data_IF_958199997238
#
_entry.id   IF_958199997238
#
_cell.length_a   1.000
_cell.length_b   1.000
_cell.length_c   1.000
_cell.angle_alpha   90.00
_cell.angle_beta   90.00
_cell.angle_gamma   90.00
#
_symmetry.space_group_name_H-M   'P 1'
#
loop_
_entity.id
_entity.type
_entity.pdbx_description
1 polymer ?
#
# COMPACT_ATOMS: atom_id res chain seq x y z
N UNK A 1 18.68 -24.46 -17.70
CA UNK A 1 18.39 -23.94 -18.91
C UNK A 1 17.03 -24.01 -18.60
N UNK A 2 15.58 -23.18 -19.05
CA UNK A 2 15.75 -22.18 -18.90
C UNK A 2 14.97 -20.71 -18.33
N UNK A 3 15.79 -19.58 -19.05
CA UNK A 3 15.51 -18.31 -18.55
C UNK A 3 14.25 -17.58 -17.65
N UNK A 4 14.22 -17.20 -16.90
CA UNK A 4 13.92 -15.75 -16.64
C UNK A 4 14.12 -15.35 -14.85
N UNK A 5 14.96 -14.29 -14.52
CA UNK A 5 14.92 -13.54 -13.45
C UNK A 5 14.14 -12.10 -13.63
N UNK A 6 12.67 -12.18 -13.37
CA UNK A 6 11.97 -11.35 -13.66
C UNK A 6 12.14 -10.19 -12.32
N UNK A 7 11.85 -9.03 -12.16
CA UNK A 7 12.72 -8.35 -11.92
C UNK A 7 13.20 -8.52 -10.74
N UNK A 8 14.84 -8.06 -10.20
CA UNK A 8 14.99 -7.40 -8.80
C UNK A 8 13.98 -5.96 -8.76
N UNK A 9 13.01 -6.46 -7.65
CA UNK A 9 12.28 -5.09 -7.98
C UNK A 9 12.55 -3.54 -7.06
N UNK A 10 12.70 -2.39 -8.17
CA UNK A 10 12.67 -1.05 -7.82
C UNK A 10 12.58 -1.14 -6.08
N UNK A 11 11.43 -1.58 -5.45
CA UNK A 11 11.27 -1.96 -4.14
C UNK A 11 12.70 -2.22 -3.02
N UNK A 12 13.91 -2.46 -3.54
CA UNK A 12 14.29 -2.90 -2.57
C UNK A 12 15.57 -1.97 -2.34
N UNK A 13 16.04 -0.43 -3.05
CA UNK A 13 16.98 0.22 -2.80
C UNK A 13 16.51 1.27 -1.94
N UNK A 14 14.84 1.51 -2.21
CA UNK A 14 14.55 2.99 -0.83
C UNK A 14 14.18 2.74 0.30
N UNK A 15 14.17 1.54 1.07
CA UNK A 15 13.71 1.45 2.47
C UNK A 15 12.20 1.45 2.61
N UNK A 16 11.18 1.40 1.36
CA UNK A 16 9.95 2.52 1.38
C UNK A 16 8.95 0.61 1.18
N UNK A 17 9.88 -0.17 2.27
CA UNK A 17 9.29 -1.42 2.26
C UNK A 17 7.85 -1.59 2.91
N UNK A 18 7.40 -0.75 3.91
CA UNK A 18 6.33 -1.04 5.12
C UNK A 18 5.28 -1.18 4.16
N UNK A 19 4.46 -1.77 3.95
CA UNK A 19 2.75 -1.47 4.01
C UNK A 19 2.38 -1.24 4.50
N UNK A 20 2.21 -0.33 5.47
CA UNK A 20 1.33 0.02 6.52
C UNK A 20 0.29 -0.06 6.65
N UNK A 21 -0.57 0.69 4.86
CA UNK A 21 -2.22 0.41 4.67
C UNK A 21 -2.45 0.14 3.44
N UNK A 22 -3.62 -0.76 3.36
CA UNK A 22 -4.44 -1.59 2.53
C UNK A 22 -6.00 -1.65 1.94
N UNK A 23 -6.53 -1.03 1.26
CA UNK A 23 -7.60 -0.89 1.57
C UNK A 23 -8.40 -2.18 0.42
N UNK A 24 -9.23 -2.58 0.45
CA UNK A 24 -10.18 -3.45 -0.50
C UNK A 24 -11.63 -2.76 -0.85
N UNK A 25 -11.55 -2.89 -2.23
CA UNK A 25 -12.55 -2.58 -2.56
C UNK A 25 -13.61 -3.55 -3.26
N UNK A 26 -15.21 -3.93 -3.22
CA UNK A 26 -16.02 -4.73 -3.63
C UNK A 26 -15.99 -4.33 -5.06
N UNK A 27 -15.42 -3.28 -5.64
CA UNK A 27 -15.65 -2.64 -6.98
C UNK A 27 -14.91 -1.74 -7.62
N UNK A 28 -14.45 -2.32 -9.11
CA UNK A 28 -13.50 -1.09 -9.22
C UNK A 28 -13.62 0.10 -9.43
N UNK A 29 -14.86 0.93 -9.41
CA UNK A 29 -15.46 2.12 -9.12
C UNK A 29 -14.66 3.14 -8.18
N UNK A 30 -15.41 1.96 -7.40
CA UNK A 30 -14.97 2.69 -4.84
C UNK A 30 -13.32 2.53 -5.51
N UNK A 31 -12.89 1.98 -5.61
CA UNK A 31 -11.35 1.77 -5.60
C UNK A 31 -10.88 3.18 -6.22
N UNK A 32 -11.39 3.12 -7.73
CA UNK A 32 -10.40 4.40 -8.62
C UNK A 32 -11.38 5.65 -8.05
N UNK A 33 -12.47 5.69 -7.23
CA UNK A 33 -12.70 7.09 -6.58
C UNK A 33 -12.07 6.95 -5.21
N UNK A 34 -12.20 6.10 -4.35
CA UNK A 34 -10.94 5.88 -3.22
C UNK A 34 -9.74 6.31 -3.70
N UNK A 35 -9.02 5.80 -4.31
CA UNK A 35 -7.59 6.61 -4.98
C UNK A 35 -7.45 7.81 -5.44
N UNK A 36 -8.58 8.36 -6.47
CA UNK A 36 -8.29 10.13 -6.60
C UNK A 36 -8.89 10.52 -5.15
N UNK A 37 -9.54 10.43 -4.10
CA UNK A 37 -9.31 11.00 -2.72
C UNK A 37 -8.11 10.67 -2.03
N UNK A 38 -7.77 9.43 -2.24
CA UNK A 38 -6.06 9.52 -1.56
C UNK A 38 -4.91 10.52 -1.80
N UNK A 39 -5.20 10.39 -3.21
CA UNK A 39 -4.26 11.61 -4.20
C UNK A 39 -4.49 13.01 -3.90
N UNK A 40 -5.62 13.62 -3.24
CA UNK A 40 -5.59 14.83 -2.43
C UNK A 40 -6.16 15.19 -1.33
N UNK A 41 -5.25 13.92 -0.26
CA UNK A 41 -6.08 14.20 0.66
C UNK A 41 -4.39 14.78 1.06
N UNK A 42 -4.49 15.31 2.28
CA UNK A 42 -3.67 16.03 3.35
C UNK A 42 -2.83 15.24 4.09
N UNK A 43 -1.66 14.79 4.69
CA UNK A 43 -0.75 13.74 5.00
C UNK A 43 -1.20 13.85 6.23
N UNK A 44 -2.06 14.39 7.24
CA UNK A 44 -2.88 14.04 8.39
C UNK A 44 -3.85 13.98 8.36
N UNK A 45 -4.80 13.06 7.49
CA UNK A 45 -5.73 12.22 7.10
C UNK A 45 -5.35 10.78 6.76
N UNK A 46 -4.18 10.89 5.61
CA UNK A 46 -3.46 9.45 5.80
C UNK A 46 -2.85 8.77 7.11
N UNK A 47 -2.15 9.61 7.80
CA UNK A 47 -1.48 9.23 8.75
C UNK A 47 -2.53 8.41 10.08
N UNK A 48 -4.14 9.64 9.84
CA UNK A 48 -5.17 9.11 10.50
C UNK A 48 -5.77 7.40 10.28
N UNK A 49 -6.34 7.38 9.24
CA UNK A 49 -6.32 6.52 8.80
C UNK A 49 -5.60 5.01 8.75
N UNK A 50 -4.20 5.70 8.71
CA UNK A 50 -2.99 4.22 9.22
C UNK A 50 -3.38 3.99 10.65
N UNK A 51 -3.29 5.35 11.48
CA UNK A 51 -3.80 5.31 13.02
C UNK A 51 -5.22 3.92 13.56
N UNK A 52 -6.04 4.54 12.44
CA UNK A 52 -6.91 3.96 13.04
C UNK A 52 -7.17 2.74 12.84
N UNK A 53 -6.19 2.26 11.56
CA UNK A 53 -6.47 0.82 10.95
C UNK A 53 -5.21 -0.38 11.55
N UNK A 54 -4.05 0.37 11.38
CA UNK A 54 -2.54 -0.08 12.28
C UNK A 54 -2.33 1.15 13.04
N UNK A 55 -2.92 0.58 13.97
CA UNK A 55 -1.96 2.14 15.14
C UNK A 55 -0.98 1.43 15.66
N UNK A 56 -0.47 0.31 15.26
CA UNK A 56 1.13 -0.13 15.42
C UNK A 56 1.66 -0.11 14.53
N UNK A 57 1.75 0.26 13.55
CA UNK A 57 2.40 0.40 12.21
C UNK A 57 2.89 -0.68 11.20
N UNK A 58 2.61 -2.28 11.75
CA UNK A 58 2.93 -3.56 11.46
C UNK A 58 2.95 -3.33 10.00
N UNK A 59 3.64 -3.97 9.44
CA UNK A 59 3.78 -4.59 7.83
C UNK A 59 2.73 -5.33 7.70
N UNK A 60 2.02 -4.38 6.73
CA UNK A 60 0.67 -5.65 6.13
C UNK A 60 1.33 -6.65 4.88
N UNK A 61 2.35 -6.11 4.41
CA UNK A 61 2.72 -6.95 3.44
C UNK A 61 3.16 -8.32 3.65
N UNK A 62 3.38 -8.60 4.82
CA UNK A 62 3.45 -10.14 5.15
C UNK A 62 2.59 -10.52 5.38
N UNK A 63 1.11 -9.93 5.63
CA UNK A 63 -0.34 -10.22 5.69
C UNK A 63 -0.89 -11.05 4.71
N UNK A 64 -0.80 -9.83 4.05
CA UNK A 64 -1.61 -10.07 2.13
C UNK A 64 -0.70 -11.16 1.55
N UNK A 65 0.57 -11.55 1.86
CA UNK A 65 1.73 -12.62 1.10
C UNK A 65 1.00 -14.09 0.98
#
# INVERSE_FOLDING_TARGET
>A
QHRSPAPEGFTREHGVHRLVYAEFHDTMADAMLREKRIKKWRRAWNLRAIEERNPQWRDLCDEIG
#
